data_IF_645815652834
#
_entry.id   IF_645815652834
#
_cell.length_a   1.000
_cell.length_b   1.000
_cell.length_c   1.000
_cell.angle_alpha   90.00
_cell.angle_beta   90.00
_cell.angle_gamma   90.00
#
_symmetry.space_group_name_H-M   'P 1'
#
loop_
_entity.id
_entity.type
_entity.pdbx_description
1 polymer ?
#
# COMPACT_ATOMS: atom_id res chain seq x y z
N UNK A 1 -12.18 -3.51 7.18
CA UNK A 1 -10.98 -3.49 6.21
C UNK A 1 -11.95 -3.48 5.10
N UNK A 2 -12.50 -2.57 4.32
CA UNK A 2 -13.25 -1.93 2.87
C UNK A 2 -12.73 -3.02 1.70
N UNK A 3 -13.31 -3.86 1.21
CA UNK A 3 -12.64 -4.60 -0.27
C UNK A 3 -12.80 -3.44 -0.90
N UNK A 4 -11.81 -2.83 -1.13
CA UNK A 4 -11.93 -2.26 -3.01
C UNK A 4 -12.16 -2.54 -3.48
N UNK A 5 -13.56 -2.75 -4.29
CA UNK A 5 -13.41 -4.11 -5.25
C UNK A 5 -13.23 -3.37 -6.99
N UNK A 6 -12.65 -3.88 -7.82
CA UNK A 6 -12.17 -3.50 -8.98
C UNK A 6 -13.21 -2.61 -9.50
N UNK A 7 -13.07 -1.62 -9.91
CA UNK A 7 -13.40 -0.91 -10.96
C UNK A 7 -13.28 -0.72 -12.18
N UNK A 8 -14.53 -0.82 -13.13
CA UNK A 8 -14.21 -0.60 -14.86
C UNK A 8 -15.18 0.76 -15.27
N UNK A 9 -14.49 1.28 -16.03
CA UNK A 9 -15.20 2.39 -16.80
C UNK A 9 -15.71 2.17 -17.92
N UNK A 10 -17.00 1.97 -18.57
CA UNK A 10 -17.44 1.90 -19.80
C UNK A 10 -17.97 2.79 -20.58
N UNK A 11 -17.53 3.39 -21.28
CA UNK A 11 -18.17 4.60 -22.14
C UNK A 11 -18.39 4.02 -23.50
N UNK A 12 -19.39 4.37 -24.14
CA UNK A 12 -20.33 4.36 -25.36
C UNK A 12 -21.47 4.99 -25.45
N UNK A 13 -21.92 5.11 -26.83
CA UNK A 13 -23.16 5.71 -27.25
C UNK A 13 -23.98 4.26 -27.88
N UNK A 14 -23.12 3.00 -27.86
CA UNK A 14 -24.03 2.06 -28.32
C UNK A 14 -24.61 1.40 -26.75
N UNK A 15 -25.95 1.00 -26.36
CA UNK A 15 -26.31 0.55 -25.60
C UNK A 15 -26.01 -0.88 -25.18
N UNK A 16 -25.73 -1.60 -26.38
CA UNK A 16 -26.05 -2.84 -26.25
C UNK A 16 -24.51 -3.12 -26.43
N UNK A 17 -23.22 -2.34 -26.73
CA UNK A 17 -21.85 -2.28 -26.36
C UNK A 17 -21.90 -2.47 -24.66
N UNK A 18 -22.17 -2.00 -23.98
CA UNK A 18 -22.03 -1.59 -22.09
C UNK A 18 -22.53 -3.23 -21.48
N UNK A 19 -23.80 -3.65 -22.45
CA UNK A 19 -24.57 -5.34 -22.20
C UNK A 19 -23.63 -6.51 -22.33
N UNK A 20 -23.20 -6.06 -23.59
CA UNK A 20 -22.11 -7.54 -24.24
C UNK A 20 -20.80 -7.14 -23.43
N UNK A 21 -20.46 -6.39 -22.82
CA UNK A 21 -18.89 -6.17 -22.33
C UNK A 21 -19.26 -7.39 -20.81
N UNK A 22 -20.41 -6.44 -19.99
CA UNK A 22 -20.45 -7.11 -18.34
C UNK A 22 -21.18 -8.28 -18.48
N UNK A 23 -22.13 -8.54 -19.75
CA UNK A 23 -22.57 -10.39 -19.74
C UNK A 23 -21.76 -10.58 -19.81
N UNK A 24 -20.42 -10.71 -20.98
CA UNK A 24 -19.63 -11.82 -20.97
C UNK A 24 -18.42 -11.88 -19.87
N UNK A 25 -17.94 -10.77 -19.22
CA UNK A 25 -17.30 -10.59 -17.86
C UNK A 25 -17.97 -11.45 -16.48
N UNK A 26 -19.48 -11.53 -16.75
CA UNK A 26 -20.09 -12.35 -15.42
C UNK A 26 -19.74 -13.53 -15.38
N UNK A 27 -18.93 -14.04 -16.73
CA UNK A 27 -18.22 -15.62 -16.71
C UNK A 27 -16.87 -15.37 -16.37
N UNK A 28 -16.36 -14.85 -16.05
CA UNK A 28 -14.64 -14.67 -15.17
C UNK A 28 -15.21 -14.86 -13.51
N UNK A 29 -14.14 -15.64 -13.38
CA UNK A 29 -13.80 -15.46 -11.80
C UNK A 29 -13.73 -14.19 -10.77
N UNK A 30 -13.67 -13.25 -11.54
CA UNK A 30 -13.88 -11.69 -10.67
C UNK A 30 -14.73 -11.07 -11.87
N UNK A 31 -15.29 -10.18 -10.97
CA UNK A 31 -16.16 -9.52 -11.71
C UNK A 31 -16.12 -7.99 -11.08
N UNK A 32 -15.67 -7.13 -11.66
CA UNK A 32 -15.94 -5.41 -11.05
C UNK A 32 -16.95 -5.22 -10.87
N UNK A 33 -16.86 -3.66 -10.33
CA UNK A 33 -17.59 -2.82 -10.13
C UNK A 33 -17.84 -2.38 -11.74
N UNK A 34 -19.09 -1.55 -12.45
CA UNK A 34 -18.65 -1.57 -13.46
C UNK A 34 -19.82 -0.04 -13.80
N UNK A 35 -19.05 1.17 -14.05
CA UNK A 35 -19.66 2.30 -14.01
C UNK A 35 -19.63 2.50 -15.74
N UNK A 36 -20.78 2.50 -15.74
CA UNK A 36 -21.73 2.78 -17.11
C UNK A 36 -21.99 4.50 -17.40
N UNK A 37 -21.19 5.05 -18.80
CA UNK A 37 -21.77 6.21 -18.91
C UNK A 37 -21.79 6.46 -21.29
N UNK A 38 -22.14 7.44 -21.01
CA UNK A 38 -22.06 7.62 -22.35
C UNK A 38 -21.30 9.14 -22.65
N UNK A 39 -21.54 9.03 -23.99
CA UNK A 39 -20.04 9.36 -24.54
C UNK A 39 -19.85 11.59 -24.33
N UNK A 40 -20.77 12.00 -24.21
CA UNK A 40 -21.18 12.94 -23.51
C UNK A 40 -21.45 13.60 -22.27
N UNK A 41 -21.60 12.23 -21.42
CA UNK A 41 -21.73 12.97 -19.73
C UNK A 41 -20.11 12.68 -19.33
N UNK A 42 -19.34 12.18 -20.36
CA UNK A 42 -17.94 12.22 -20.13
C UNK A 42 -17.13 13.69 -20.29
N UNK A 43 -15.80 14.17 -19.54
CA UNK A 43 -15.50 13.91 -18.30
C UNK A 43 -16.89 14.74 -17.19
N UNK A 44 -17.78 15.50 -17.50
CA UNK A 44 -18.19 15.86 -16.75
C UNK A 44 -18.81 15.58 -15.57
N UNK A 45 -19.51 14.26 -15.47
CA UNK A 45 -18.93 13.39 -14.55
C UNK A 45 -18.26 12.30 -14.16
N UNK A 46 -16.86 12.86 -13.66
CA UNK A 46 -15.63 12.59 -13.47
C UNK A 46 -15.73 11.28 -12.46
N UNK A 47 -15.49 9.59 -12.42
CA UNK A 47 -15.44 9.33 -11.63
C UNK A 47 -14.37 9.24 -10.95
N UNK A 48 -14.69 9.38 -9.77
CA UNK A 48 -13.22 9.56 -8.29
C UNK A 48 -12.07 8.94 -8.98
N UNK A 49 -12.38 7.00 -9.28
CA UNK A 49 -11.77 6.27 -9.50
C UNK A 49 -12.04 5.43 -10.43
N UNK A 50 -11.42 5.16 -10.95
CA UNK A 50 -11.60 3.80 -11.98
C UNK A 50 -10.17 2.92 -12.18
N UNK A 51 -9.58 1.62 -12.11
CA UNK A 51 -8.66 0.78 -12.63
C UNK A 51 -9.03 0.63 -13.71
N UNK A 52 -9.56 0.31 -14.97
CA UNK A 52 -9.50 0.24 -16.21
C UNK A 52 -10.75 1.17 -16.84
N UNK A 53 -10.86 1.35 -17.95
CA UNK A 53 -11.07 2.25 -18.80
C UNK A 53 -11.77 1.62 -20.29
N UNK A 54 -13.05 1.26 -20.69
CA UNK A 54 -13.53 0.42 -21.71
C UNK A 54 -14.04 1.61 -23.01
N UNK A 55 -13.72 1.72 -24.12
CA UNK A 55 -14.34 2.56 -24.72
C UNK A 55 -14.81 2.26 -25.78
N UNK A 56 -16.41 2.06 -26.16
CA UNK A 56 -16.69 1.46 -27.27
C UNK A 56 -16.59 2.42 -28.30
N UNK A 57 -18.08 2.32 -29.34
CA UNK A 57 -18.01 3.20 -30.79
C UNK A 57 -18.72 4.27 -29.98
N UNK A 58 -17.97 5.82 -30.28
CA UNK A 58 -18.40 6.74 -30.45
C UNK A 58 -18.41 7.79 -31.32
N UNK A 59 -19.26 8.85 -31.14
CA UNK A 59 -19.07 9.53 -32.42
C UNK A 59 -17.92 10.54 -32.55
N UNK A 60 -18.07 10.87 -34.02
CA UNK A 60 -16.33 11.22 -33.57
C UNK A 60 -16.12 12.58 -33.46
N UNK A 61 -17.22 13.27 -33.20
CA UNK A 61 -17.07 14.71 -32.53
C UNK A 61 -16.45 14.49 -30.97
N UNK A 62 -17.17 13.17 -30.48
CA UNK A 62 -16.81 12.70 -29.20
C UNK A 62 -15.47 12.30 -28.66
N UNK A 63 -14.71 11.88 -29.88
CA UNK A 63 -13.49 10.93 -29.56
C UNK A 63 -12.44 11.71 -28.77
N UNK A 64 -12.04 12.73 -28.87
CA UNK A 64 -11.29 13.55 -28.65
C UNK A 64 -11.69 14.19 -27.28
N UNK A 65 -12.58 14.35 -27.23
CA UNK A 65 -13.47 15.01 -25.66
C UNK A 65 -13.56 13.62 -24.43
N UNK A 66 -13.49 12.55 -24.95
CA UNK A 66 -13.24 11.33 -24.17
C UNK A 66 -11.80 11.02 -24.12
N UNK A 67 -11.20 10.92 -25.06
CA UNK A 67 -9.58 10.26 -24.89
C UNK A 67 -8.54 11.25 -24.60
N UNK A 68 -8.58 12.14 -24.49
CA UNK A 68 -7.67 13.24 -24.23
C UNK A 68 -7.54 13.17 -22.38
N UNK A 69 -8.60 13.19 -22.05
CA UNK A 69 -8.48 13.16 -20.30
C UNK A 69 -8.07 11.97 -19.87
N UNK A 70 -8.58 10.70 -20.83
CA UNK A 70 -8.08 9.38 -20.25
C UNK A 70 -7.36 9.46 -20.51
N UNK A 71 -6.49 9.40 -21.86
CA UNK A 71 -4.92 9.91 -22.14
C UNK A 71 -4.07 10.63 -21.02
N UNK A 72 -4.82 11.42 -20.56
CA UNK A 72 -4.12 12.01 -18.58
C UNK A 72 -3.81 11.86 -17.81
N UNK A 73 -5.11 10.28 -18.04
CA UNK A 73 -4.67 9.32 -16.33
C UNK A 73 -3.94 8.47 -16.48
N UNK A 74 -3.45 7.96 -15.59
CA UNK A 74 -2.47 6.72 -15.46
C UNK A 74 -2.79 5.54 -15.89
N UNK A 75 -4.27 5.22 -15.44
CA UNK A 75 -4.93 3.97 -15.83
C UNK A 75 -5.04 3.45 -17.13
N UNK A 76 -4.68 2.35 -17.61
CA UNK A 76 -4.91 1.00 -18.95
C UNK A 76 -6.78 2.03 -19.24
N UNK A 77 -6.30 1.74 -20.93
CA UNK A 77 -7.73 2.41 -21.43
C UNK A 77 -7.76 1.51 -22.79
N UNK A 78 -9.00 1.18 -23.09
CA UNK A 78 -9.30 0.00 -24.57
C UNK A 78 -9.83 0.46 -25.02
N UNK A 79 -9.98 0.98 -26.43
CA UNK A 79 -10.71 1.33 -27.27
C UNK A 79 -11.07 -0.05 -28.25
N UNK A 80 -12.74 -0.02 -28.69
CA UNK A 80 -12.89 -1.15 -29.40
C UNK A 80 -13.14 -0.07 -30.66
N UNK A 81 -12.67 -0.16 -32.00
CA UNK A 81 -12.99 0.49 -33.01
C UNK A 81 -13.51 -0.62 -33.83
N UNK A 82 -14.74 -0.12 -34.64
CA UNK A 82 -15.42 -0.41 -35.72
C UNK A 82 -14.73 -0.76 -37.31
N UNK A 83 -13.86 0.63 -37.66
CA UNK A 83 -13.08 0.53 -38.86
C UNK A 83 -11.92 0.97 -38.75
N UNK A 84 -10.46 0.94 -39.35
CA UNK A 84 -9.45 0.70 -39.83
C UNK A 84 -8.89 2.40 -39.76
N UNK A 85 -9.61 3.17 -40.09
CA UNK A 85 -9.57 4.52 -39.73
C UNK A 85 -9.71 4.85 -38.85
N UNK A 86 -10.29 4.70 -37.70
CA UNK A 86 -10.25 5.26 -36.80
C UNK A 86 -9.70 4.67 -35.89
N UNK A 87 -8.88 3.54 -35.76
CA UNK A 87 -8.06 2.39 -34.90
C UNK A 87 -6.57 3.26 -35.59
N UNK A 88 -6.89 3.58 -36.84
CA UNK A 88 -5.67 4.31 -37.23
C UNK A 88 -5.43 6.07 -36.46
N UNK A 89 -6.61 6.70 -36.23
CA UNK A 89 -6.24 7.76 -35.92
C UNK A 89 -6.30 7.72 -34.08
N UNK A 90 -6.96 7.05 -33.49
CA UNK A 90 -6.47 6.41 -32.24
C UNK A 90 -5.11 6.44 -31.77
N UNK A 91 -4.44 5.68 -32.81
CA UNK A 91 -3.18 5.17 -32.64
C UNK A 91 -2.36 6.45 -32.58
N UNK A 92 -2.43 6.81 -33.54
CA UNK A 92 -0.96 8.61 -34.09
C UNK A 92 -1.48 9.47 -32.83
N UNK A 93 -2.46 9.25 -32.72
CA UNK A 93 -3.17 10.61 -31.52
C UNK A 93 -3.21 10.61 -29.74
N UNK A 94 -3.22 9.17 -29.44
CA UNK A 94 -3.41 8.59 -28.77
C UNK A 94 -2.20 7.57 -28.25
N UNK A 95 -1.12 7.57 -28.00
CA UNK A 95 -0.30 5.90 -28.06
C UNK A 95 -0.55 5.31 -27.00
N UNK A 96 -1.34 5.68 -26.13
CA UNK A 96 -1.73 4.85 -24.89
C UNK A 96 -2.64 4.07 -24.51
N UNK A 97 -3.67 3.90 -25.81
CA UNK A 97 -5.05 3.32 -25.99
C UNK A 97 -4.62 2.38 -25.98
N UNK A 98 -4.93 0.81 -25.44
CA UNK A 98 -4.89 -0.47 -26.16
C UNK A 98 -6.19 -0.60 -27.16
N UNK A 99 -5.98 -0.88 -28.33
CA UNK A 99 -6.73 -0.91 -29.47
C UNK A 99 -7.38 -2.01 -30.00
N UNK A 100 -9.01 -2.39 -30.15
CA UNK A 100 -9.46 -3.29 -30.42
C UNK A 100 -10.45 -3.36 -31.72
N UNK A 101 -9.75 -4.22 -32.40
CA UNK A 101 -10.77 -3.77 -33.47
C UNK A 101 -12.27 -4.95 -33.64
N UNK A 102 -13.23 -4.54 -33.89
CA UNK A 102 -14.54 -5.32 -33.87
C UNK A 102 -14.73 -6.32 -34.65
N UNK A 103 -13.86 -7.23 -34.45
CA UNK A 103 -13.73 -8.29 -35.74
C UNK A 103 -14.33 -10.08 -34.31
N UNK A 104 -13.89 -11.12 -35.24
CA UNK A 104 -14.31 -12.39 -34.53
C UNK A 104 -13.97 -12.43 -33.26
N UNK A 105 -14.91 -12.29 -32.33
CA UNK A 105 -14.18 -12.65 -30.98
C UNK A 105 -13.38 -11.42 -30.58
N UNK A 106 -13.62 -10.04 -30.58
CA UNK A 106 -12.68 -8.84 -30.23
C UNK A 106 -13.94 -8.81 -28.53
N UNK A 107 -14.90 -9.71 -28.19
CA UNK A 107 -15.29 -9.58 -26.88
C UNK A 107 -14.52 -10.05 -26.20
N UNK A 108 -14.27 -11.97 -26.34
CA UNK A 108 -13.48 -12.11 -25.70
C UNK A 108 -12.02 -11.85 -25.16
N UNK A 109 -11.71 -11.04 -26.53
CA UNK A 109 -10.29 -10.07 -26.26
C UNK A 109 -10.36 -9.24 -25.46
N UNK A 110 -11.51 -8.51 -25.33
CA UNK A 110 -11.52 -7.41 -24.76
C UNK A 110 -11.01 -7.54 -23.24
N UNK A 111 -12.43 -8.64 -23.08
CA UNK A 111 -12.57 -9.07 -21.68
C UNK A 111 -11.39 -9.70 -20.70
N UNK A 112 -10.61 -10.45 -21.55
CA UNK A 112 -9.28 -10.90 -21.53
C UNK A 112 -8.23 -10.24 -20.72
N UNK A 113 -7.92 -8.83 -21.87
CA UNK A 113 -7.26 -7.95 -21.66
C UNK A 113 -7.15 -6.85 -20.84
N UNK A 114 -8.69 -6.55 -20.62
CA UNK A 114 -9.34 -5.25 -18.99
C UNK A 114 -9.16 -6.72 -17.98
N UNK A 115 -9.50 -7.87 -17.95
CA UNK A 115 -9.46 -8.39 -16.87
C UNK A 115 -7.91 -8.45 -16.16
N UNK A 116 -6.95 -8.76 -16.78
CA UNK A 116 -5.46 -8.59 -16.69
C UNK A 116 -5.08 -7.27 -16.22
N UNK A 117 -5.89 -6.14 -17.03
CA UNK A 117 -5.40 -4.69 -16.74
C UNK A 117 -5.86 -4.82 -15.19
N UNK A 118 -6.95 -4.90 -14.50
CA UNK A 118 -7.53 -5.29 -13.40
C UNK A 118 -6.56 -5.59 -12.44
N UNK A 119 -6.10 -6.60 -12.74
CA UNK A 119 -5.55 -7.72 -12.02
C UNK A 119 -3.90 -6.93 -11.81
N UNK A 120 -3.83 -6.59 -12.50
CA UNK A 120 -2.37 -5.67 -12.56
C UNK A 120 -2.21 -4.86 -11.81
N UNK A 121 -3.67 -3.53 -11.72
CA UNK A 121 -3.81 -2.29 -11.32
C UNK A 121 -3.96 -2.73 -9.90
N UNK A 122 -4.55 -3.62 -8.99
CA UNK A 122 -5.03 -4.60 -8.27
C UNK A 122 -3.41 -5.03 -7.24
N UNK A 123 -2.75 -5.54 -8.58
CA UNK A 123 -1.41 -6.32 -7.55
C UNK A 123 -0.69 -4.65 -7.58
N UNK A 124 -0.38 -3.91 -7.99
CA UNK A 124 0.22 -2.81 -7.71
C UNK A 124 0.39 -1.82 -6.73
N UNK A 125 -1.42 -1.70 -6.78
CA UNK A 125 -1.90 -1.08 -5.30
C UNK A 125 -1.87 -2.09 -4.28
N UNK A 126 -1.61 -3.09 -3.94
CA UNK A 126 -1.30 -4.17 -2.72
C UNK A 126 0.22 -3.89 -2.68
N UNK A 127 0.65 -4.14 -3.76
CA UNK A 127 2.37 -3.87 -3.75
C UNK A 127 2.91 -2.34 -2.75
N UNK A 128 2.09 -1.08 -3.17
CA UNK A 128 2.54 -0.41 -2.33
C UNK A 128 2.21 0.58 -1.32
N UNK A 129 0.74 -0.65 -1.08
CA UNK A 129 0.16 -0.77 0.17
C UNK A 129 1.47 -1.46 1.37
N UNK A 130 1.80 -2.32 0.91
CA UNK A 130 2.95 -3.21 1.46
C UNK A 130 4.15 -2.67 2.16
N UNK A 131 4.68 -2.20 0.34
CA UNK A 131 5.97 -1.28 0.22
C UNK A 131 5.68 -0.02 1.51
N UNK A 132 4.48 0.51 1.86
CA UNK A 132 4.34 1.56 3.19
C UNK A 132 4.05 0.98 4.09
N UNK A 133 4.04 0.27 4.26
CA UNK A 133 3.83 -0.35 5.66
C UNK A 133 4.99 -1.22 6.01
N UNK A 134 6.01 -1.32 5.36
CA UNK A 134 7.68 -2.36 4.83
C UNK A 134 8.04 -0.92 5.61
N UNK A 135 8.45 -0.08 4.75
CA UNK A 135 9.12 1.33 5.31
C UNK A 135 9.07 1.83 6.60
N UNK A 136 7.57 1.82 6.96
CA UNK A 136 7.11 2.34 8.40
C UNK A 136 7.73 1.31 9.23
N UNK A 137 7.59 -0.01 9.29
CA UNK A 137 8.25 -1.08 10.02
C UNK A 137 9.42 -0.92 10.48
N UNK A 138 10.62 -0.77 9.01
CA UNK A 138 11.72 -0.52 9.09
C UNK A 138 12.35 0.55 9.99
N UNK A 139 11.43 1.98 9.73
CA UNK A 139 11.26 3.10 10.45
C UNK A 139 11.79 2.63 12.20
N UNK A 140 10.74 1.97 12.65
CA UNK A 140 10.31 1.37 13.87
C UNK A 140 11.43 0.41 14.48
N UNK A 141 11.79 -0.33 13.34
CA UNK A 141 13.09 -0.88 13.68
C UNK A 141 13.97 -0.43 13.90
N UNK A 142 14.34 0.71 13.24
CA UNK A 142 15.61 1.04 13.45
C UNK A 142 15.82 2.42 14.42
N UNK A 143 14.88 2.94 15.08
CA UNK A 143 14.43 3.25 16.25
C UNK A 143 14.62 2.04 17.47
N UNK A 144 14.18 1.29 17.51
CA UNK A 144 14.68 0.22 18.23
C UNK A 144 16.07 -0.44 18.59
N UNK A 145 16.40 -0.28 17.33
CA UNK A 145 18.16 -0.59 17.41
C UNK A 145 18.85 0.07 17.74
N UNK A 146 18.50 1.72 17.33
CA UNK A 146 19.18 2.66 17.94
C UNK A 146 19.08 3.10 19.81
N UNK A 147 17.87 2.94 20.37
CA UNK A 147 17.62 2.53 21.55
C UNK A 147 18.71 1.31 22.17
N UNK A 148 18.64 0.29 21.37
CA UNK A 148 19.59 -1.06 21.88
C UNK A 148 21.20 -0.43 21.94
N UNK A 149 21.44 0.04 20.82
CA UNK A 149 22.92 0.77 21.05
C UNK A 149 23.31 1.94 21.62
N UNK A 150 22.56 2.50 22.20
CA UNK A 150 21.93 3.63 23.19
C UNK A 150 22.04 3.38 24.56
N UNK A 151 21.81 2.34 25.01
CA UNK A 151 21.83 1.53 26.54
C UNK A 151 23.16 1.73 27.49
N UNK A 152 23.87 1.29 26.85
CA UNK A 152 25.18 1.47 27.25
C UNK A 152 25.57 3.03 28.11
N UNK A 153 25.30 3.98 27.47
CA UNK A 153 25.05 5.38 27.62
C UNK A 153 24.20 5.72 28.20
N UNK A 154 23.02 5.59 28.44
CA UNK A 154 22.55 5.96 29.22
C UNK A 154 22.68 5.53 30.39
N UNK A 155 22.74 3.89 30.38
CA UNK A 155 23.42 2.94 32.18
C UNK A 155 24.05 3.60 32.49
N UNK A 156 25.49 4.84 31.62
CA UNK A 156 26.37 5.07 32.52
C UNK A 156 26.37 6.77 32.97
N UNK A 157 25.09 7.13 32.13
CA UNK A 157 24.62 8.66 32.56
C UNK A 157 23.71 8.45 33.88
N UNK A 158 22.60 7.19 33.68
CA UNK A 158 22.35 7.14 35.15
C UNK A 158 22.85 6.41 36.55
N UNK A 159 24.00 5.89 36.11
CA UNK A 159 24.76 5.52 37.12
C UNK A 159 25.70 6.94 38.16
N UNK A 160 25.96 7.84 37.22
CA UNK A 160 26.49 8.87 37.56
C UNK A 160 25.64 9.84 38.04
N UNK A 161 24.11 10.14 37.72
CA UNK A 161 22.98 10.82 38.23
C UNK A 161 22.55 10.38 39.71
N UNK A 162 22.01 8.59 39.58
CA UNK A 162 22.18 8.08 40.67
C UNK A 162 23.53 8.25 42.09
N UNK A 163 24.82 8.37 41.57
CA UNK A 163 25.80 7.74 42.61
C UNK A 163 26.01 9.47 43.14
N UNK A 164 26.09 10.45 42.47
CA UNK A 164 25.69 11.69 42.87
C UNK A 164 25.08 12.16 43.77
N UNK A 165 23.31 11.92 43.39
CA UNK A 165 22.53 11.75 44.09
C UNK A 165 22.58 11.15 45.19
N UNK A 166 22.88 9.86 45.64
CA UNK A 166 23.23 9.33 46.87
C UNK A 166 24.48 9.82 47.21
N UNK A 167 25.39 10.01 46.94
CA UNK A 167 26.24 11.05 47.66
C UNK A 167 25.69 12.47 48.64
N UNK A 168 24.97 13.19 47.70
CA UNK A 168 24.74 15.05 48.23
C UNK A 168 23.51 14.07 49.63
N UNK A 169 22.89 12.86 49.44
CA UNK A 169 21.89 12.23 50.31
C UNK A 169 22.72 11.85 50.96
N UNK A 170 23.78 11.29 51.40
CA UNK A 170 24.71 11.18 52.48
C UNK A 170 25.13 11.88 53.57
N UNK A 171 25.28 13.04 53.03
CA UNK A 171 25.62 14.33 54.12
C UNK A 171 24.55 14.91 54.72
N UNK A 172 24.84 14.75 56.56
CA UNK A 172 23.80 15.07 57.17
C UNK A 172 23.83 17.08 57.26
N UNK A 173 23.03 17.53 57.50
CA UNK A 173 22.43 19.04 57.13
C UNK A 173 23.41 20.28 56.41
N UNK A 174 24.03 19.48 55.15
CA UNK A 174 24.39 20.29 54.47
C UNK A 174 23.18 20.39 53.34
N UNK A 175 22.23 20.05 53.18
CA UNK A 175 20.97 20.20 52.23
C UNK A 175 19.72 21.09 52.85
N UNK A 176 19.03 22.03 52.27
CA UNK A 176 17.56 22.66 53.00
C UNK A 176 16.31 21.03 52.52
N UNK A 177 15.29 20.88 53.70
CA UNK A 177 14.42 19.81 53.63
C UNK A 177 14.04 19.98 51.92
N UNK A 178 13.29 21.18 51.51
CA UNK A 178 13.10 21.08 50.18
C UNK A 178 14.43 20.67 48.85
N UNK A 179 15.17 20.91 49.05
CA UNK A 179 16.87 20.53 48.29
C UNK A 179 16.98 18.83 48.15
N UNK A 180 16.58 18.25 49.63
CA UNK A 180 17.03 17.16 49.79
C UNK A 180 15.49 16.13 49.01
N UNK A 181 14.24 16.67 49.11
CA UNK A 181 13.11 16.24 48.88
C UNK A 181 13.32 16.11 47.01
N UNK A 182 14.24 17.10 46.63
CA UNK A 182 14.24 17.13 45.07
C UNK A 182 15.17 16.14 44.60
N UNK A 183 15.95 16.13 44.95
CA UNK A 183 17.22 15.29 45.02
C UNK A 183 16.49 13.72 45.00
N UNK A 184 15.63 13.19 46.17
CA UNK A 184 15.51 12.34 46.30
C UNK A 184 14.47 11.53 44.93
N UNK A 185 13.74 13.18 44.73
CA UNK A 185 12.93 12.78 43.29
C UNK A 185 13.80 12.59 42.39
N UNK A 186 14.67 13.31 41.43
CA UNK A 186 15.86 12.94 40.68
C UNK A 186 16.33 11.30 41.10
N UNK A 187 16.56 10.84 42.31
CA UNK A 187 17.02 9.64 42.40
C UNK A 187 16.63 8.42 41.92
N UNK A 188 15.17 8.78 42.50
CA UNK A 188 13.65 7.87 42.07
C UNK A 188 13.91 7.58 40.82
N UNK A 189 13.53 9.00 40.01
CA UNK A 189 13.25 9.30 37.98
C UNK A 189 14.28 9.02 37.50
N UNK A 190 15.63 8.54 38.04
CA UNK A 190 16.69 7.72 37.14
C UNK A 190 16.46 6.30 37.67
N UNK A 191 16.25 5.76 38.74
CA UNK A 191 15.93 4.37 39.13
C UNK A 191 14.38 3.75 37.95
N UNK A 192 13.75 4.85 37.79
CA UNK A 192 12.46 4.48 37.10
C UNK A 192 13.10 4.44 35.56
N UNK A 193 13.67 5.28 34.73
CA UNK A 193 14.31 5.17 33.66
C UNK A 193 15.35 3.72 33.81
N UNK A 194 16.05 3.79 34.71
CA UNK A 194 16.85 2.03 34.35
C UNK A 194 15.66 1.05 34.34
N UNK A 195 14.49 0.81 35.08
CA UNK A 195 14.02 0.11 35.34
C UNK A 195 13.16 -0.22 33.56
N UNK A 196 12.65 1.12 32.70
CA UNK A 196 12.48 1.23 31.37
C UNK A 196 13.19 0.46 30.56
N UNK A 197 14.70 0.91 30.93
CA UNK A 197 15.37 0.27 29.88
C UNK A 197 15.76 -1.03 29.72
N UNK A 198 15.54 -1.98 31.50
CA UNK A 198 16.22 -3.42 31.57
C UNK A 198 14.62 -4.13 30.66
N UNK A 199 13.45 -3.62 30.89
CA UNK A 199 12.38 -4.00 30.11
C UNK A 199 12.73 -3.90 28.56
N UNK A 200 13.02 -3.17 27.93
CA UNK A 200 13.38 -3.06 26.71
C UNK A 200 14.68 -4.13 26.03
N UNK A 201 15.16 -4.36 27.14
CA UNK A 201 16.63 -5.04 26.86
C UNK A 201 16.01 -7.06 27.19
N UNK A 202 14.63 -7.25 27.97
CA UNK A 202 14.35 -8.16 28.41
C UNK A 202 13.35 -8.18 26.97
N UNK A 203 12.75 -7.51 26.47
CA UNK A 203 12.02 -7.79 24.96
C UNK A 203 13.04 -8.60 23.84
N UNK A 204 13.93 -7.18 23.67
CA UNK A 204 14.43 -7.96 22.70
C UNK A 204 15.04 -9.20 22.87
N UNK A 205 15.63 -10.05 24.02
CA UNK A 205 16.26 -11.13 24.25
C UNK A 205 14.77 -12.25 23.99
N UNK A 206 13.71 -11.72 24.26
CA UNK A 206 12.68 -12.67 23.94
C UNK A 206 11.91 -12.33 22.44
N UNK A 207 12.10 -11.32 21.64
CA UNK A 207 12.45 -11.70 20.11
C UNK A 207 13.31 -12.07 19.65
N UNK A 208 14.47 -12.16 19.94
CA UNK A 208 15.61 -13.12 19.39
C UNK A 208 15.26 -14.35 19.17
N UNK A 209 14.73 -15.09 20.82
CA UNK A 209 14.71 -16.07 21.18
C UNK A 209 13.18 -16.82 20.01
N UNK A 210 12.20 -15.91 19.96
CA UNK A 210 11.07 -15.94 18.79
C UNK A 210 11.48 -16.14 17.56
N UNK A 211 12.71 -15.09 16.92
CA UNK A 211 13.34 -15.18 15.50
C UNK A 211 14.03 -16.65 15.37
N UNK A 212 14.58 -16.88 16.58
CA UNK A 212 15.34 -18.44 16.27
C UNK A 212 14.72 -19.48 16.40
N UNK A 213 13.26 -19.56 17.06
CA UNK A 213 12.17 -20.97 16.74
C UNK A 213 11.82 -20.83 15.67
N UNK A 214 11.01 -19.13 15.41
CA UNK A 214 10.63 -19.82 13.49
C UNK A 214 11.45 -19.98 12.37
N UNK A 215 12.51 -20.00 12.71
CA UNK A 215 13.78 -20.32 11.68
C UNK A 215 14.20 -22.19 11.54
N UNK A 216 13.78 -22.12 12.58
CA UNK A 216 13.57 -23.76 12.82
C UNK A 216 13.11 -24.05 12.79
N UNK A 217 11.85 -23.68 12.88
CA UNK A 217 10.16 -24.92 12.02
C UNK A 217 10.59 -24.66 10.77
N UNK A 218 10.82 -23.48 9.81
CA UNK A 218 10.67 -23.24 8.89
C UNK A 218 11.35 -24.21 7.98
N UNK A 219 12.92 -24.46 8.76
CA UNK A 219 13.98 -25.50 8.33
C UNK A 219 13.34 -26.92 8.26
N UNK A 220 12.79 -27.30 9.18
CA UNK A 220 11.93 -28.55 9.55
C UNK A 220 10.95 -28.72 8.23
N UNK A 221 10.34 -27.84 8.26
CA UNK A 221 8.97 -28.16 7.13
C UNK A 221 9.70 -28.08 5.23
N UNK A 222 11.03 -27.54 5.37
CA UNK A 222 11.53 -27.49 4.27
C UNK A 222 11.97 -29.01 4.07
N UNK A 223 12.70 -29.40 4.66
CA UNK A 223 13.34 -31.22 4.90
C UNK A 223 12.11 -32.23 4.94
N UNK A 224 10.52 -31.62 5.11
CA UNK A 224 9.45 -32.77 5.53
C UNK A 224 8.93 -32.87 3.81
N UNK A 225 9.20 -31.85 3.27
CA UNK A 225 8.77 -31.58 1.83
C UNK A 225 9.75 -31.95 0.87
N UNK A 226 11.29 -32.11 1.11
CA UNK A 226 12.43 -32.75 0.22
C UNK A 226 12.20 -34.60 0.18
N UNK A 227 11.26 -34.50 1.26
CA UNK A 227 11.73 -36.13 1.73
C UNK A 227 10.38 -37.14 0.82
N UNK A 228 9.46 -36.82 0.09
CA UNK A 228 8.04 -37.30 -0.28
C UNK A 228 8.92 -37.10 -2.29
#
# INVERSE_FOLDING_TARGET
MQVDHPTVLIISDEVDFSRRVTSRWQRERNVPTFTLLSGDLWPRFAVDAFDVAIVGALRRELLSVVLEPLHSTAQPFFCVCDDAANAQLVRQRWPRASILRRDENWLDALVLAASEAVHRAQAETRTRIAEQSCAELERQAMLGRFMLDMRHNVNNALTTVLGNSDLLLLEPGSLSAPARAQIDTIRNMALRIHEVLQRFSSLEKEMNIVALQAQRDSGKSRVAVAGR
#
